data_IF_538392694426
#
_entry.id   IF_538392694426
#
_cell.length_a   1.000
_cell.length_b   1.000
_cell.length_c   1.000
_cell.angle_alpha   90.00
_cell.angle_beta   90.00
_cell.angle_gamma   90.00
#
_symmetry.space_group_name_H-M   'P 1'
#
loop_
_entity.id
_entity.type
_entity.pdbx_description
1 polymer ?
#
# COMPACT_ATOMS: atom_id res chain seq x y z
N UNK A 1 -16.19 11.26 -20.71
CA UNK A 1 -15.49 10.47 -19.42
C UNK A 1 -15.07 11.62 -18.68
N UNK A 2 -15.58 12.25 -17.54
CA UNK A 2 -14.76 12.78 -16.15
C UNK A 2 -14.63 11.71 -15.13
N UNK A 3 -13.62 11.12 -15.28
CA UNK A 3 -13.22 9.74 -14.50
C UNK A 3 -13.18 10.85 -12.80
N UNK A 4 -14.58 11.01 -12.38
CA UNK A 4 -13.98 11.60 -11.20
C UNK A 4 -13.34 10.43 -10.32
N UNK A 5 -11.51 11.20 -9.67
CA UNK A 5 -11.02 10.78 -8.73
C UNK A 5 -11.68 11.20 -7.49
N UNK A 6 -12.59 11.13 -6.99
CA UNK A 6 -13.28 11.29 -5.92
C UNK A 6 -13.27 9.97 -5.06
N UNK A 7 -12.29 10.14 -4.36
CA UNK A 7 -12.04 9.17 -2.74
C UNK A 7 -12.97 8.57 -2.71
N UNK A 8 -13.41 6.99 -3.27
CA UNK A 8 -13.95 6.37 -2.91
C UNK A 8 -13.89 5.53 -1.55
N UNK A 9 -14.86 6.06 -0.57
CA UNK A 9 -14.72 5.71 0.69
C UNK A 9 -15.03 4.03 0.48
N UNK A 10 -14.23 3.22 1.04
CA UNK A 10 -14.35 2.04 1.08
C UNK A 10 -13.96 1.31 2.86
N UNK A 11 -14.57 0.37 2.91
CA UNK A 11 -14.31 -0.87 4.32
C UNK A 11 -13.55 -1.90 3.76
N UNK A 12 -13.30 -2.63 2.57
CA UNK A 12 -12.29 -3.36 2.35
C UNK A 12 -11.85 -3.03 1.22
N UNK A 13 -10.72 -4.05 0.78
CA UNK A 13 -9.94 -4.19 -0.63
C UNK A 13 -10.80 -4.17 -1.42
N UNK A 14 -11.74 -5.17 -1.57
CA UNK A 14 -12.46 -5.82 -2.29
C UNK A 14 -13.62 -5.04 -3.59
N UNK A 15 -13.51 -3.77 -2.63
CA UNK A 15 -14.29 -2.65 -3.07
C UNK A 15 -13.42 -1.68 -3.94
N UNK A 16 -12.40 -1.68 -3.68
CA UNK A 16 -11.29 -1.50 -4.39
C UNK A 16 -10.89 -2.05 -5.54
N UNK A 17 -10.54 -1.21 -6.87
CA UNK A 17 -9.89 -1.95 -7.87
C UNK A 17 -8.75 -2.13 -7.67
N UNK A 18 -8.16 -3.25 -9.12
CA UNK A 18 -6.74 -3.56 -8.63
C UNK A 18 -5.76 -2.44 -9.09
N UNK A 19 -4.69 -2.25 -8.07
CA UNK A 19 -3.42 -1.59 -7.54
C UNK A 19 -3.97 -0.74 -6.82
N UNK A 20 -5.31 -0.69 -6.09
CA UNK A 20 -5.58 -0.05 -4.88
C UNK A 20 -5.54 -0.87 -3.52
N UNK A 21 -5.64 0.12 -2.59
CA UNK A 21 -5.85 -0.62 -1.47
C UNK A 21 -6.77 0.04 -0.48
N UNK A 22 -7.82 -0.32 0.39
CA UNK A 22 -8.17 0.13 1.20
C UNK A 22 -7.90 0.74 2.83
N UNK A 23 -7.54 2.01 2.81
CA UNK A 23 -6.29 2.20 3.73
C UNK A 23 -7.16 3.56 4.66
N UNK A 24 -6.77 3.90 5.92
CA UNK A 24 -7.32 4.95 6.48
C UNK A 24 -6.63 6.51 6.44
N UNK A 25 -7.47 7.45 6.24
CA UNK A 25 -6.60 8.81 5.69
C UNK A 25 -5.66 8.57 7.16
N UNK A 26 -4.88 9.55 6.27
CA UNK A 26 -3.70 10.25 7.49
C UNK A 26 -4.12 11.32 8.36
N UNK A 27 -5.75 12.40 8.24
CA UNK A 27 -6.29 13.22 8.38
C UNK A 27 -7.70 13.00 9.62
N UNK A 28 -7.74 12.00 9.25
CA UNK A 28 -9.08 11.38 9.67
C UNK A 28 -9.27 9.93 10.08
N UNK A 29 -8.88 9.61 11.14
CA UNK A 29 -8.99 8.08 11.42
C UNK A 29 -10.31 7.27 11.19
N UNK A 30 -11.29 7.99 10.89
CA UNK A 30 -12.77 7.62 10.84
C UNK A 30 -12.98 7.41 9.11
N UNK A 31 -11.66 7.98 8.72
CA UNK A 31 -12.42 8.01 7.22
C UNK A 31 -11.35 6.94 6.27
N UNK A 32 -11.95 6.20 5.28
CA UNK A 32 -11.15 5.05 4.59
C UNK A 32 -11.41 5.19 3.57
N UNK A 33 -10.34 5.05 2.54
CA UNK A 33 -10.69 5.50 1.16
C UNK A 33 -9.09 4.34 0.34
N UNK A 34 -10.27 4.33 -1.43
CA UNK A 34 -9.35 3.60 -2.05
C UNK A 34 -7.97 4.35 -2.20
N UNK A 35 -6.80 4.29 -2.04
CA UNK A 35 -5.58 4.95 -1.95
C UNK A 35 -4.87 3.79 -2.58
N UNK A 36 -3.75 4.60 -3.67
CA UNK A 36 -2.91 3.71 -4.36
C UNK A 36 -1.89 2.86 -3.65
N UNK A 37 -1.53 1.19 -3.92
CA UNK A 37 -0.11 0.82 -4.18
C UNK A 37 0.58 1.73 -4.22
N UNK A 38 1.86 1.16 -3.06
CA UNK A 38 3.66 1.85 -3.55
C UNK A 38 3.75 1.71 -4.51
N UNK A 39 4.22 2.44 -5.41
CA UNK A 39 5.54 2.12 -6.30
C UNK A 39 6.69 2.42 -5.97
N UNK A 40 7.81 2.37 -6.55
CA UNK A 40 9.46 1.90 -6.70
C UNK A 40 9.74 3.23 -6.12
N UNK A 41 10.29 3.23 -4.70
CA UNK A 41 10.83 3.90 -4.08
C UNK A 41 10.09 4.88 -3.03
N UNK A 42 9.08 4.50 -3.01
CA UNK A 42 7.45 4.66 -2.32
C UNK A 42 7.69 4.22 -0.57
N UNK A 43 7.75 4.86 0.64
CA UNK A 43 7.58 4.05 1.56
C UNK A 43 6.71 3.04 1.76
N UNK A 44 7.01 2.28 2.70
CA UNK A 44 6.36 1.19 2.65
C UNK A 44 5.97 0.67 4.22
N UNK A 45 5.42 -0.28 4.81
CA UNK A 45 5.70 -1.14 6.02
C UNK A 45 5.66 -2.27 6.00
N UNK A 46 6.32 -2.99 6.55
CA UNK A 46 6.67 -4.40 6.01
C UNK A 46 5.59 -5.62 6.59
N UNK A 47 4.75 -5.04 7.47
CA UNK A 47 3.75 -5.31 8.01
C UNK A 47 2.01 -4.75 7.22
N UNK A 48 2.66 -4.54 6.22
CA UNK A 48 1.31 -3.85 4.81
C UNK A 48 1.18 -5.46 4.48
N UNK A 49 -0.11 -6.26 5.04
CA UNK A 49 -0.47 -7.15 4.37
C UNK A 49 -0.60 -7.36 3.07
N UNK A 50 -0.33 -7.94 2.07
CA UNK A 50 -0.15 -8.22 0.16
C UNK A 50 -2.18 -8.07 0.46
N UNK A 51 -2.53 -7.51 -1.06
CA UNK A 51 -4.02 -7.02 -1.33
C UNK A 51 -3.94 -8.38 -2.33
N UNK A 52 -5.36 -9.18 -2.01
CA UNK A 52 -6.28 -8.74 -1.29
C UNK A 52 -6.49 -9.28 0.06
N UNK A 53 -6.46 -8.02 1.78
CA UNK A 53 -5.95 -8.48 2.68
C UNK A 53 -7.77 -8.81 3.15
N UNK A 54 -8.02 -9.75 3.62
CA UNK A 54 -8.87 -10.36 3.38
C UNK A 54 -10.14 -9.84 4.89
N UNK A 55 -9.31 -8.72 5.96
CA UNK A 55 -8.91 -8.12 7.28
C UNK A 55 -9.74 -6.60 6.64
N UNK A 56 -10.09 -6.06 7.96
CA UNK A 56 -9.65 -4.28 7.89
C UNK A 56 -8.45 -3.99 7.66
N UNK A 57 -8.06 -2.90 7.09
CA UNK A 57 -6.49 -2.14 7.36
C UNK A 57 -6.64 -1.63 8.59
N UNK A 58 -5.77 -1.34 9.24
CA UNK A 58 -5.85 -0.27 10.46
C UNK A 58 -4.39 0.56 10.01
N UNK A 59 -3.80 0.65 9.14
CA UNK A 59 -2.51 1.17 8.58
C UNK A 59 -3.22 2.15 7.42
N UNK A 60 -2.42 3.37 7.98
CA UNK A 60 -2.78 4.34 6.76
C UNK A 60 -1.81 4.06 5.34
N UNK A 61 -1.14 3.20 5.42
CA UNK A 61 -0.41 2.97 4.52
C UNK A 61 -0.52 1.14 3.55
N UNK A 62 -0.55 1.59 2.12
CA UNK A 62 -0.86 0.05 1.29
C UNK A 62 0.63 -0.58 1.10
N UNK A 63 -0.04 -1.44 0.46
CA UNK A 63 1.33 -2.24 0.14
C UNK A 63 1.84 -1.75 -1.12
N UNK A 64 3.21 -2.42 -1.67
CA UNK A 64 3.54 -1.82 -2.79
C UNK A 64 2.66 -3.00 -4.01
N UNK A 65 3.17 -2.15 -5.12
CA UNK A 65 2.85 -2.64 -6.52
C UNK A 65 3.31 -4.39 -6.12
N UNK A 66 2.59 -5.32 -7.42
CA UNK A 66 2.95 -6.85 -7.19
C UNK A 66 4.43 -7.20 -7.78
N UNK A 67 5.06 -6.51 -7.89
CA UNK A 67 6.00 -6.01 -8.98
C UNK A 67 7.44 -5.75 -7.94
N UNK A 68 7.30 -5.13 -6.55
CA UNK A 68 7.81 -4.89 -5.79
C UNK A 68 7.31 -5.23 -4.68
N UNK A 69 9.11 -5.48 -3.54
CA UNK A 69 8.79 -5.83 -2.46
C UNK A 69 9.01 -4.28 -1.23
N UNK A 70 8.50 -4.49 -0.43
CA UNK A 70 9.00 -3.63 0.82
C UNK A 70 9.90 -4.24 1.47
N UNK A 71 11.17 -4.06 1.35
CA UNK A 71 12.34 -4.02 1.68
C UNK A 71 13.34 -3.07 3.13
N UNK A 72 13.43 -3.49 3.52
CA UNK A 72 14.32 -2.17 4.73
C UNK A 72 15.79 -1.94 4.62
N UNK A 73 15.77 -0.68 4.23
CA UNK A 73 16.91 -0.19 3.65
C UNK A 73 17.82 0.05 4.76
N UNK A 74 17.59 0.23 5.99
CA UNK A 74 18.12 1.05 7.26
C UNK A 74 17.46 2.02 7.80
N UNK A 75 17.78 2.30 9.15
CA UNK A 75 17.58 3.31 10.03
C UNK A 75 15.29 3.04 10.02
N UNK A 76 15.35 2.06 10.32
CA UNK A 76 14.01 1.11 10.19
C UNK A 76 12.83 2.06 9.03
N UNK A 77 13.41 2.55 8.37
CA UNK A 77 12.67 2.40 6.86
C UNK A 77 12.42 1.53 6.03
N UNK A 78 11.68 1.60 5.22
CA UNK A 78 11.46 0.22 4.47
C UNK A 78 10.41 1.16 2.98
N UNK A 79 11.27 0.74 2.01
CA UNK A 79 10.62 1.32 0.62
C UNK A 79 10.49 -0.01 -0.28
N UNK A 80 9.30 0.02 -1.06
CA UNK A 80 9.11 -0.25 -2.44
C UNK A 80 9.67 -0.48 -3.30
N UNK A 81 11.08 -1.32 -3.58
CA UNK A 81 12.28 -2.12 -4.11
C UNK A 81 11.40 -3.26 -5.02
N UNK A 82 12.48 -3.12 -6.10
CA UNK A 82 12.59 -4.48 -7.09
C UNK A 82 12.98 -5.41 -6.24
N UNK A 83 12.50 -6.41 -6.04
CA UNK A 83 13.16 -7.49 -5.39
C UNK A 83 14.56 -8.04 -6.52
N UNK A 84 14.72 -7.92 -7.38
CA UNK A 84 15.76 -8.61 -8.55
C UNK A 84 17.12 -7.69 -8.83
N UNK A 85 16.70 -5.97 -8.04
CA UNK A 85 17.57 -5.17 -7.91
C UNK A 85 18.76 -5.10 -6.63
N UNK A 86 17.63 -5.51 -5.90
CA UNK A 86 18.25 -5.64 -4.36
C UNK A 86 18.04 -6.73 -3.80
N UNK A 87 18.55 -7.94 -4.36
CA UNK A 87 18.79 -9.38 -3.56
C UNK A 87 19.62 -9.41 -2.58
N UNK A 88 20.66 -8.28 -2.21
CA UNK A 88 21.30 -8.37 -1.11
C UNK A 88 20.69 -8.41 0.56
N UNK A 89 19.30 -7.68 0.17
CA UNK A 89 18.61 -7.54 1.59
C UNK A 89 17.52 -8.31 2.34
N UNK A 90 17.39 -9.73 1.50
CA UNK A 90 17.13 -10.86 1.64
C UNK A 90 17.94 -11.62 2.44
N UNK A 91 19.09 -11.38 2.86
CA UNK A 91 20.05 -12.15 3.69
C UNK A 91 19.87 -12.03 4.78
#
# INVERSE_FOLDING_TARGET
MIGSFVLQACEKDSECGGGTCCAVSLWIRSLRMCTSMGQEGDECHPMSHKVPFLGKRLHHTCPCLPNLACITIGEGKSLCLSPHNYPDYYL
#
